data_IF_681621137380
#
_entry.id   IF_681621137380
#
_cell.length_a   1.000
_cell.length_b   1.000
_cell.length_c   1.000
_cell.angle_alpha   90.00
_cell.angle_beta   90.00
_cell.angle_gamma   90.00
#
_symmetry.space_group_name_H-M   'P 1'
#
loop_
_entity.id
_entity.type
_entity.pdbx_description
1 polymer ?
#
# COMPACT_ATOMS: atom_id res chain seq x y z
N UNK A 1 19.87 7.04 11.13
CA UNK A 1 18.34 6.24 10.37
C UNK A 1 17.73 7.18 11.14
N UNK A 2 17.21 6.89 12.46
CA UNK A 2 15.83 7.95 12.94
C UNK A 2 16.20 9.54 12.77
N UNK A 3 17.24 10.19 12.55
CA UNK A 3 17.56 11.98 12.20
C UNK A 3 17.37 12.35 10.89
N UNK A 4 16.70 11.36 10.29
CA UNK A 4 15.97 11.40 8.58
C UNK A 4 14.56 10.86 8.71
N UNK A 5 13.91 10.93 9.93
CA UNK A 5 12.64 10.77 9.89
C UNK A 5 11.98 12.02 9.57
N UNK A 6 10.58 12.32 9.04
CA UNK A 6 10.18 13.70 9.12
C UNK A 6 9.15 13.08 9.91
N UNK A 7 8.19 12.26 9.91
CA UNK A 7 7.16 11.60 10.79
C UNK A 7 6.87 10.24 11.52
N UNK A 8 6.99 9.78 12.42
CA UNK A 8 6.49 9.13 13.40
C UNK A 8 5.46 8.63 13.21
N UNK A 9 4.47 7.71 13.24
CA UNK A 9 3.36 7.50 13.60
C UNK A 9 3.27 6.11 14.43
N UNK A 10 2.15 5.90 15.31
CA UNK A 10 2.06 4.36 16.53
C UNK A 10 0.97 3.64 15.91
N UNK A 11 0.36 2.89 15.36
CA UNK A 11 -0.40 1.76 14.91
C UNK A 11 -1.13 1.20 15.71
N UNK A 12 -2.26 2.18 16.02
CA UNK A 12 -3.03 2.32 17.16
C UNK A 12 -3.93 0.50 17.60
N UNK A 13 -4.41 0.01 18.55
CA UNK A 13 -5.31 -0.85 18.57
C UNK A 13 -6.31 -0.70 19.04
N UNK A 14 -7.52 -1.86 19.64
CA UNK A 14 -8.61 -1.52 19.78
C UNK A 14 -8.88 -0.11 20.98
N UNK A 15 -8.07 -0.52 22.00
CA UNK A 15 -8.07 0.41 23.09
C UNK A 15 -8.70 1.68 23.70
N UNK A 16 -7.93 2.53 22.28
CA UNK A 16 -7.88 4.25 21.92
C UNK A 16 -9.81 4.48 21.12
N UNK A 17 -10.12 3.45 20.51
CA UNK A 17 -11.31 3.36 19.99
C UNK A 17 -12.42 2.86 20.70
N UNK A 18 -12.15 2.15 21.56
CA UNK A 18 -13.17 1.35 22.22
C UNK A 18 -13.77 2.82 23.91
N UNK A 19 -12.18 3.79 23.99
CA UNK A 19 -12.48 4.62 25.09
C UNK A 19 -13.37 5.85 24.51
N UNK A 20 -13.30 6.02 22.97
CA UNK A 20 -14.18 6.98 22.20
C UNK A 20 -15.34 6.19 22.01
N UNK A 21 -15.38 5.41 21.44
CA UNK A 21 -17.08 4.78 21.49
C UNK A 21 -17.87 4.82 22.87
N UNK A 22 -17.52 4.48 24.07
CA UNK A 22 -17.81 4.91 25.21
C UNK A 22 -18.54 5.88 25.73
N UNK A 23 -17.93 7.09 25.38
CA UNK A 23 -18.77 8.94 25.28
C UNK A 23 -19.75 8.60 24.03
N UNK A 24 -20.12 7.73 23.47
CA UNK A 24 -21.74 7.64 22.83
C UNK A 24 -21.07 8.51 21.67
N UNK A 25 -19.98 8.61 20.73
CA UNK A 25 -20.03 9.42 19.49
C UNK A 25 -20.31 8.67 18.51
N UNK A 26 -21.09 9.40 17.59
CA UNK A 26 -21.91 8.51 16.21
C UNK A 26 -20.99 8.23 15.41
N UNK A 27 -19.50 8.68 14.97
CA UNK A 27 -18.51 9.03 14.43
C UNK A 27 -16.84 9.02 14.91
N UNK A 28 -16.26 7.91 14.29
CA UNK A 28 -14.93 7.96 14.99
C UNK A 28 -13.81 7.58 13.68
N UNK A 29 -13.19 8.85 13.63
CA UNK A 29 -12.16 8.90 12.45
C UNK A 29 -10.37 8.39 13.08
N UNK A 30 -10.34 7.68 12.97
CA UNK A 30 -9.06 6.69 13.41
C UNK A 30 -7.71 7.38 12.50
N UNK A 31 -6.46 8.15 13.47
CA UNK A 31 -5.46 7.72 12.68
C UNK A 31 -4.77 6.37 12.10
N UNK A 32 -3.16 6.18 12.50
CA UNK A 32 -3.37 5.04 12.17
C UNK A 32 -3.45 4.31 12.57
N UNK A 33 -4.06 2.92 12.31
CA UNK A 33 -4.66 2.03 12.92
C UNK A 33 -4.06 0.58 12.78
N UNK A 34 -4.07 -0.25 12.94
CA UNK A 34 -4.61 -1.45 12.68
C UNK A 34 -5.71 -2.34 12.32
N UNK A 35 -5.82 -2.76 10.92
CA UNK A 35 -6.93 -2.06 9.51
C UNK A 35 -8.73 -3.21 10.77
N UNK A 36 -8.08 -4.37 11.19
CA UNK A 36 -8.99 -5.03 12.43
C UNK A 36 -9.34 -4.16 13.22
N UNK A 37 -8.63 -3.50 13.97
CA UNK A 37 -9.04 -2.77 14.99
C UNK A 37 -10.34 -2.16 15.00
N UNK A 38 -10.48 -1.69 14.12
CA UNK A 38 -11.33 -0.53 13.42
C UNK A 38 -12.96 -1.30 13.70
N UNK A 39 -12.71 -2.75 12.92
CA UNK A 39 -14.41 -3.44 13.16
C UNK A 39 -14.06 -4.49 14.60
N UNK A 40 -12.80 -4.62 14.94
CA UNK A 40 -13.03 -5.47 16.31
C UNK A 40 -13.03 -4.30 17.72
N UNK A 41 -12.80 -3.43 17.67
CA UNK A 41 -13.41 -2.48 18.80
C UNK A 41 -15.10 -2.09 19.03
N UNK A 42 -15.96 -2.06 18.26
CA UNK A 42 -17.35 -1.82 18.63
C UNK A 42 -17.32 -3.21 18.91
N UNK A 43 -17.60 -4.70 18.16
CA UNK A 43 -17.69 -5.49 18.77
C UNK A 43 -17.65 -6.38 19.88
N UNK A 44 -16.23 -5.51 20.44
CA UNK A 44 -15.33 -5.58 22.00
C UNK A 44 -16.59 -4.85 22.60
N UNK A 45 -16.59 -3.83 22.75
CA UNK A 45 -18.11 -2.99 22.93
C UNK A 45 -19.14 -3.23 23.65
N UNK A 46 -19.54 -4.85 22.10
CA UNK A 46 -20.96 -5.09 22.35
C UNK A 46 -20.80 -6.20 23.01
N UNK A 47 -19.45 -7.09 23.81
CA UNK A 47 -19.35 -7.68 24.90
C UNK A 47 -18.82 -8.96 23.81
N UNK A 48 -18.21 -9.26 22.60
CA UNK A 48 -17.94 -10.51 22.07
C UNK A 48 -16.25 -10.52 22.37
N UNK A 49 -15.95 -11.87 22.42
CA UNK A 49 -14.63 -12.49 22.45
C UNK A 49 -13.29 -11.80 21.51
N UNK A 50 -12.20 -11.31 22.04
CA UNK A 50 -11.47 -10.74 21.43
C UNK A 50 -11.16 -12.13 20.31
N UNK A 51 -10.96 -13.50 19.97
CA UNK A 51 -11.02 -14.04 19.14
C UNK A 51 -12.25 -13.86 18.26
N UNK A 52 -13.29 -13.74 18.65
CA UNK A 52 -14.48 -13.24 17.03
C UNK A 52 -14.46 -11.95 16.59
N UNK A 53 -14.02 -10.92 17.64
CA UNK A 53 -13.78 -9.17 17.27
C UNK A 53 -12.81 -9.28 16.21
N UNK A 54 -11.63 -9.98 16.75
CA UNK A 54 -10.35 -10.01 15.61
C UNK A 54 -10.25 -10.57 14.00
N UNK A 55 -11.01 -11.28 14.28
CA UNK A 55 -11.24 -12.54 13.06
C UNK A 55 -12.15 -11.56 12.05
N UNK A 56 -13.30 -11.23 12.99
CA UNK A 56 -14.87 -10.30 11.96
C UNK A 56 -13.61 -9.32 11.57
N UNK A 57 -12.86 -8.60 12.21
CA UNK A 57 -12.33 -7.57 11.91
C UNK A 57 -10.75 -7.57 10.51
N UNK A 58 -10.30 -8.70 10.91
CA UNK A 58 -9.66 -9.11 9.79
C UNK A 58 -10.16 -9.42 8.44
N UNK A 59 -11.01 -10.63 8.55
CA UNK A 59 -12.41 -10.54 7.41
C UNK A 59 -12.60 -9.05 6.80
N UNK A 60 -13.00 -7.80 7.27
CA UNK A 60 -13.65 -6.70 7.05
C UNK A 60 -13.05 -5.74 6.60
N UNK A 61 -11.23 -6.06 6.91
CA UNK A 61 -10.35 -4.74 6.99
C UNK A 61 -10.68 -4.46 5.31
N UNK A 62 -10.55 -5.22 4.29
CA UNK A 62 -10.81 -4.95 3.18
C UNK A 62 -12.39 -4.78 2.25
N UNK A 63 -13.60 -4.91 3.05
CA UNK A 63 -14.89 -5.30 2.92
C UNK A 63 -14.72 -6.47 1.69
N UNK A 64 -15.54 -5.84 0.28
CA UNK A 64 -15.47 -6.82 -0.59
C UNK A 64 -15.12 -8.26 -1.08
N UNK A 65 -13.76 -8.13 -0.71
CA UNK A 65 -12.86 -8.63 -1.22
C UNK A 65 -12.44 -10.10 -0.61
N UNK A 66 -13.33 -10.25 0.78
CA UNK A 66 -13.43 -11.59 0.95
C UNK A 66 -14.69 -12.15 0.41
N UNK A 67 -15.71 -11.67 -0.81
CA UNK A 67 -16.53 -12.15 -1.28
C UNK A 67 -15.76 -12.91 -3.12
N UNK A 68 -17.23 -13.41 -3.68
CA UNK A 68 -17.01 -14.00 -5.07
C UNK A 68 -18.13 -13.80 -5.71
N UNK A 69 -18.27 -13.16 -7.24
CA UNK A 69 -16.32 -12.59 -7.60
C UNK A 69 -16.04 -11.66 -7.17
N UNK A 70 -14.93 -11.51 -7.47
CA UNK A 70 -14.39 -10.34 -7.02
C UNK A 70 -14.93 -8.76 -7.88
N UNK A 71 -15.33 -8.17 -6.84
CA UNK A 71 -15.76 -6.86 -7.22
C UNK A 71 -15.55 -5.79 -5.84
N UNK A 72 -14.60 -4.66 -6.40
CA UNK A 72 -13.77 -3.73 -5.66
C UNK A 72 -15.41 -2.35 -4.80
N UNK A 73 -15.14 -2.00 -4.21
CA UNK A 73 -15.95 -0.95 -3.62
C UNK A 73 -17.53 -1.62 -3.25
N UNK A 74 -17.52 -2.52 -2.89
CA UNK A 74 -18.75 -3.33 -2.04
C UNK A 74 -18.41 -3.24 -0.75
N UNK A 75 -20.10 -3.71 -0.28
CA UNK A 75 -19.94 -3.41 1.46
C UNK A 75 -20.27 -5.03 1.47
N UNK A 76 -19.79 -5.63 2.92
CA UNK A 76 -20.29 -6.89 3.75
C UNK A 76 -20.91 -6.78 4.82
N UNK A 77 -21.30 -7.60 5.66
CA UNK A 77 -22.13 -7.41 6.94
C UNK A 77 -21.22 -8.73 7.79
N UNK A 78 -20.54 -7.99 8.73
CA UNK A 78 -19.53 -9.08 9.80
C UNK A 78 -20.82 -9.05 11.04
N UNK A 79 -21.34 -10.31 11.62
CA UNK A 79 -22.15 -10.66 12.20
C UNK A 79 -21.12 -11.72 13.40
N UNK A 80 -21.40 -11.11 14.85
CA UNK A 80 -20.64 -12.40 15.70
C UNK A 80 -22.38 -12.01 17.00
N UNK A 81 -22.46 -14.00 17.08
CA UNK A 81 -23.40 -14.18 17.69
C UNK A 81 -22.92 -15.50 18.98
N UNK A 82 -21.57 -15.72 19.08
CA UNK A 82 -21.47 -16.44 20.46
C UNK A 82 -21.17 -17.85 19.83
N UNK A 83 -21.58 -18.05 18.73
CA UNK A 83 -21.46 -19.03 17.51
C UNK A 83 -20.79 -19.24 16.66
N UNK A 84 -20.14 -18.47 16.26
CA UNK A 84 -18.83 -17.92 15.55
C UNK A 84 -19.04 -16.28 14.62
N UNK A 85 -18.10 -16.16 13.99
CA UNK A 85 -18.06 -14.95 12.96
C UNK A 85 -19.24 -14.96 11.36
N UNK A 86 -19.74 -14.58 10.95
CA UNK A 86 -20.36 -14.73 9.91
C UNK A 86 -20.16 -13.87 8.84
N UNK A 87 -19.90 -13.78 7.91
CA UNK A 87 -19.58 -12.75 6.71
C UNK A 87 -20.60 -12.90 5.61
N UNK A 88 -21.51 -12.23 5.25
CA UNK A 88 -22.63 -11.74 4.52
C UNK A 88 -21.94 -10.79 3.64
N UNK A 89 -21.98 -10.37 2.16
CA UNK A 89 -21.82 -10.58 0.93
C UNK A 89 -23.68 -9.42 1.41
N UNK A 90 -23.35 -8.19 0.99
CA UNK A 90 -24.67 -7.35 0.36
C UNK A 90 -24.68 -7.15 -1.03
N UNK A 91 -23.54 -6.85 -2.08
CA UNK A 91 -24.17 -6.94 -3.09
C UNK A 91 -24.91 -7.85 -3.62
N UNK A 92 -25.93 -7.74 -4.12
CA UNK A 92 -26.66 -9.49 -4.92
C UNK A 92 -26.19 -9.87 -5.69
N UNK A 93 -25.45 -9.81 -6.06
CA UNK A 93 -24.41 -10.63 -7.32
C UNK A 93 -22.75 -11.67 -6.77
N UNK A 94 -22.76 -10.68 -5.42
CA UNK A 94 -21.84 -11.29 -4.63
C UNK A 94 -22.46 -12.31 -3.28
N UNK A 95 -20.94 -13.14 -2.98
CA UNK A 95 -21.47 -14.22 -2.14
C UNK A 95 -20.12 -14.14 -1.40
N UNK A 96 -20.15 -14.65 0.11
CA UNK A 96 -18.93 -15.06 1.16
C UNK A 96 -18.75 -16.39 1.00
N UNK A 97 -18.22 -17.04 0.21
CA UNK A 97 -17.63 -18.22 0.46
C UNK A 97 -16.69 -19.00 0.51
N UNK A 98 -16.82 -19.96 1.95
CA UNK A 98 -15.50 -20.47 2.23
C UNK A 98 -14.10 -20.59 1.74
N UNK A 99 -13.98 -20.38 0.96
CA UNK A 99 -12.90 -20.20 -0.02
C UNK A 99 -12.46 -18.91 -0.24
N UNK A 100 -13.40 -18.21 -0.07
CA UNK A 100 -12.99 -16.41 -0.91
C UNK A 100 -12.60 -15.66 0.68
N UNK A 101 -13.09 -16.37 1.67
CA UNK A 101 -13.32 -15.83 2.97
C UNK A 101 -11.73 -16.48 3.94
N UNK A 102 -11.49 -17.89 3.33
CA UNK A 102 -10.28 -18.41 3.84
C UNK A 102 -8.95 -17.51 3.66
N UNK A 103 -9.02 -17.28 1.91
CA UNK A 103 -8.37 -16.50 0.75
C UNK A 103 -8.11 -15.10 1.52
N UNK A 104 -9.23 -14.53 1.80
CA UNK A 104 -8.97 -13.24 2.49
C UNK A 104 -8.37 -13.11 3.68
N UNK A 105 -8.69 -13.91 4.48
CA UNK A 105 -7.66 -14.32 6.14
C UNK A 105 -6.33 -14.54 5.82
N UNK A 106 -6.05 -15.35 4.87
CA UNK A 106 -4.67 -16.00 4.76
C UNK A 106 -3.69 -14.47 4.13
N UNK A 107 -4.76 -13.16 3.53
CA UNK A 107 -4.18 -12.17 2.44
C UNK A 107 -2.75 -10.90 3.26
N UNK A 108 -2.27 -10.56 2.40
CA UNK A 108 -1.51 -9.55 3.14
C UNK A 108 -0.34 -9.87 4.28
N UNK A 109 -0.28 -11.24 4.42
CA UNK A 109 0.80 -11.31 5.94
C UNK A 109 1.82 -12.21 5.57
N UNK A 110 2.59 -11.92 6.60
CA UNK A 110 3.85 -12.78 6.56
C UNK A 110 3.41 -14.07 6.71
N UNK A 111 3.23 -14.63 7.85
CA UNK A 111 2.29 -15.45 7.70
C UNK A 111 0.72 -15.84 7.75
N UNK A 112 0.26 -17.07 6.92
CA UNK A 112 -1.14 -17.20 6.63
C UNK A 112 -1.88 -17.07 7.65
N UNK A 113 -1.28 -17.62 9.24
CA UNK A 113 -2.31 -18.26 9.59
C UNK A 113 -2.43 -17.36 11.27
N UNK A 114 -1.45 -16.51 11.22
CA UNK A 114 -1.21 -15.62 12.29
C UNK A 114 -1.58 -13.68 11.95
N UNK A 115 -2.43 -13.19 12.60
CA UNK A 115 -2.12 -11.90 12.48
C UNK A 115 -1.80 -11.45 13.73
N UNK A 116 -0.64 -10.10 13.84
CA UNK A 116 0.00 -9.12 14.67
C UNK A 116 -0.91 -8.47 15.52
N UNK A 117 -1.39 -8.07 16.30
CA UNK A 117 -2.07 -6.65 16.73
C UNK A 117 -1.22 -5.69 18.27
N UNK A 118 -2.08 -4.98 18.26
CA UNK A 118 -0.91 -4.64 19.65
C UNK A 118 -1.92 -4.75 20.36
N UNK A 119 -1.04 -5.95 21.94
CA UNK A 119 -1.53 -6.40 22.68
C UNK A 119 -1.68 -8.07 22.74
N UNK A 120 -1.34 -8.56 21.06
CA UNK A 120 -1.19 -10.41 21.24
C UNK A 120 -1.35 -10.06 19.63
N UNK A 121 -1.70 -11.85 19.16
CA UNK A 121 -1.97 -11.63 17.91
C UNK A 121 -3.36 -12.92 17.61
N UNK A 122 -4.32 -12.86 16.50
CA UNK A 122 -5.45 -13.65 15.97
C UNK A 122 -4.28 -14.86 15.50
N UNK A 123 -4.53 -16.11 16.07
CA UNK A 123 -4.39 -17.24 15.07
C UNK A 123 -5.44 -18.23 15.14
N UNK A 124 -5.81 -18.14 13.42
CA UNK A 124 -6.28 -18.70 12.48
C UNK A 124 -5.88 -20.48 11.76
N UNK A 125 -4.81 -20.77 12.64
CA UNK A 125 -4.64 -22.19 12.04
C UNK A 125 -5.26 -23.45 12.36
N UNK A 126 -6.45 -23.31 12.97
CA UNK A 126 -8.09 -24.15 13.33
C UNK A 126 -8.83 -23.52 12.96
N UNK A 127 -8.85 -22.85 11.87
CA UNK A 127 -10.68 -21.89 11.95
C UNK A 127 -10.99 -23.26 10.59
N UNK A 128 -12.16 -23.34 10.71
CA UNK A 128 -13.06 -23.84 10.16
C UNK A 128 -14.33 -22.92 9.01
N UNK A 129 -14.19 -22.94 7.97
CA UNK A 129 -15.03 -22.57 6.94
C UNK A 129 -16.16 -22.73 6.39
N UNK A 130 -17.93 -22.50 7.06
CA UNK A 130 -19.04 -23.31 6.58
C UNK A 130 -20.02 -22.28 6.00
N UNK A 131 -20.26 -22.78 4.90
CA UNK A 131 -21.41 -21.94 3.69
C UNK A 131 -22.34 -21.91 4.70
N UNK A 132 -23.17 -21.11 5.34
CA UNK A 132 -24.81 -20.84 6.04
C UNK A 132 -25.94 -20.91 5.29
N UNK A 133 -25.80 -20.11 4.45
CA UNK A 133 -26.53 -19.70 3.15
C UNK A 133 -25.87 -19.26 2.35
N UNK A 134 -26.71 -19.18 0.95
CA UNK A 134 -25.99 -18.64 -0.79
C UNK A 134 -25.02 -17.17 -0.55
N UNK A 135 -24.94 -16.82 0.54
CA UNK A 135 -24.30 -15.25 0.49
C UNK A 135 -23.49 -15.44 1.68
N UNK A 136 -23.37 -16.30 2.54
CA UNK A 136 -23.04 -16.00 3.77
C UNK A 136 -22.41 -17.37 4.44
N UNK A 137 -20.81 -17.03 5.11
CA UNK A 137 -20.00 -18.05 5.32
C UNK A 137 -19.92 -17.87 6.84
N UNK A 138 -20.07 -18.83 7.79
CA UNK A 138 -19.56 -18.83 9.01
C UNK A 138 -17.86 -19.37 9.33
N UNK A 139 -17.22 -18.77 10.14
CA UNK A 139 -16.00 -18.92 10.71
C UNK A 139 -15.95 -19.57 12.11
N UNK A 140 -15.87 -20.33 12.35
CA UNK A 140 -15.36 -21.09 13.96
C UNK A 140 -13.81 -21.27 14.23
N UNK A 141 -13.81 -21.51 15.56
CA UNK A 141 -11.57 -22.30 15.69
C UNK A 141 -11.00 -21.15 15.36
N UNK A 142 -11.19 -20.29 15.26
CA UNK A 142 -10.03 -18.95 15.68
C UNK A 142 -9.54 -18.61 17.15
N UNK A 143 -8.83 -18.01 17.44
CA UNK A 143 -8.25 -17.88 18.92
C UNK A 143 -7.26 -16.90 19.09
N UNK A 144 -7.64 -15.78 20.22
CA UNK A 144 -6.47 -15.29 20.25
C UNK A 144 -5.76 -15.18 21.49
N UNK A 145 -4.10 -14.99 21.02
CA UNK A 145 -3.21 -15.20 22.02
C UNK A 145 -2.69 -14.15 22.60
N UNK A 146 -2.85 -13.53 23.93
CA UNK A 146 -2.37 -12.63 24.29
C UNK A 146 -1.14 -12.21 24.55
N UNK A 147 -0.15 -11.11 24.28
CA UNK A 147 1.12 -10.90 25.12
C UNK A 147 1.14 -11.05 26.20
N UNK A 148 2.42 -11.13 26.94
CA UNK A 148 2.62 -10.50 28.57
C UNK A 148 2.18 -9.22 28.34
N UNK A 149 3.47 -8.43 27.50
CA UNK A 149 3.20 -6.72 27.36
C UNK A 149 2.41 -6.60 26.22
N UNK A 150 2.17 -5.01 26.34
CA UNK A 150 1.80 -4.42 25.04
C UNK A 150 2.93 -3.91 24.33
N UNK A 151 3.07 -4.14 22.78
CA UNK A 151 3.74 -3.87 21.67
C UNK A 151 2.96 -2.90 20.88
N UNK A 152 3.26 -1.97 20.62
CA UNK A 152 3.18 -0.69 19.34
C UNK A 152 3.90 -0.65 18.31
N UNK A 153 3.83 -1.06 17.05
CA UNK A 153 4.33 -0.68 16.28
C UNK A 153 4.61 1.07 15.37
N UNK A 154 5.96 1.10 15.85
CA UNK A 154 5.89 2.51 15.28
C UNK A 154 6.62 2.60 13.81
N UNK A 155 5.55 3.51 12.56
CA UNK A 155 6.40 3.55 11.30
C UNK A 155 6.70 4.67 11.20
N UNK A 156 7.44 5.39 10.19
CA UNK A 156 8.23 5.93 10.04
C UNK A 156 8.69 6.22 8.31
N UNK A 157 8.24 7.33 7.97
CA UNK A 157 8.94 8.01 6.44
C UNK A 157 9.76 9.23 6.52
N UNK A 158 10.87 9.16 5.75
CA UNK A 158 11.86 10.22 5.53
C UNK A 158 11.94 10.62 3.99
N UNK A 159 11.59 12.13 3.88
CA UNK A 159 12.27 12.50 2.60
C UNK A 159 13.53 12.28 2.07
N UNK A 160 13.87 11.78 0.99
CA UNK A 160 15.32 11.66 0.34
C UNK A 160 15.37 12.43 -0.72
N UNK A 161 14.46 13.53 -1.77
CA UNK A 161 14.43 13.69 -2.29
C UNK A 161 13.61 14.68 -3.07
N UNK A 162 13.19 15.30 -3.73
CA UNK A 162 12.41 16.05 -4.76
C UNK A 162 12.26 14.84 -6.09
N UNK A 163 11.03 15.03 -7.05
CA UNK A 163 10.97 14.10 -7.99
C UNK A 163 10.35 14.73 -9.11
N UNK A 164 11.40 14.39 -10.29
CA UNK A 164 10.53 14.68 -11.67
C UNK A 164 10.34 13.39 -12.77
N UNK A 165 9.68 13.46 -13.64
CA UNK A 165 9.10 11.88 -13.89
C UNK A 165 9.32 12.33 -15.83
N UNK A 166 9.63 11.93 -16.91
CA UNK A 166 9.28 12.16 -18.05
C UNK A 166 8.99 10.39 -18.54
N UNK A 167 8.05 10.90 -19.56
CA UNK A 167 7.32 9.24 -20.24
C UNK A 167 7.91 9.59 -21.82
N UNK A 168 8.30 8.66 -22.29
CA UNK A 168 8.97 8.25 -23.51
C UNK A 168 8.24 6.77 -24.26
N UNK A 169 7.75 6.47 -25.57
CA UNK A 169 7.79 5.33 -25.91
C UNK A 169 8.89 4.75 -27.10
N UNK A 170 9.50 3.55 -27.26
CA UNK A 170 10.05 3.34 -28.18
C UNK A 170 9.35 2.26 -28.96
N UNK A 171 9.55 2.05 -30.00
CA UNK A 171 9.11 1.17 -31.16
C UNK A 171 10.16 0.48 -32.13
N UNK A 172 11.09 1.12 -32.29
CA UNK A 172 11.80 0.84 -33.26
C UNK A 172 12.43 -0.33 -32.80
N UNK A 173 12.65 -1.62 -33.64
CA UNK A 173 13.38 -2.89 -32.96
C UNK A 173 14.91 -3.12 -32.67
N UNK A 174 15.62 -1.97 -33.78
CA UNK A 174 17.60 -2.49 -33.81
C UNK A 174 17.42 -1.34 -32.13
N UNK A 175 16.49 0.16 -31.45
CA UNK A 175 16.91 0.40 -30.47
C UNK A 175 16.48 -0.24 -29.31
N UNK A 176 15.38 -0.77 -29.71
CA UNK A 176 14.69 -1.92 -28.49
C UNK A 176 16.18 -3.21 -28.37
N UNK A 177 16.26 -3.50 -29.23
CA UNK A 177 17.54 -4.38 -28.69
C UNK A 177 18.91 -3.73 -28.89
N UNK A 178 18.89 -2.32 -28.40
CA UNK A 178 20.25 -2.13 -28.30
C UNK A 178 20.12 -0.78 -26.97
N UNK A 179 18.83 -1.25 -26.31
CA UNK A 179 18.27 0.03 -25.36
C UNK A 179 19.33 0.07 -24.56
N UNK A 180 19.97 -0.49 -23.91
CA UNK A 180 20.86 -0.46 -22.50
C UNK A 180 22.16 0.46 -23.22
N UNK A 181 22.50 0.60 -24.60
CA UNK A 181 23.48 1.30 -25.32
C UNK A 181 22.98 2.61 -25.16
N UNK A 182 21.73 3.02 -25.36
CA UNK A 182 20.82 3.62 -25.61
C UNK A 182 20.96 4.79 -23.90
N UNK A 183 20.61 4.13 -23.15
CA UNK A 183 20.42 4.67 -21.78
C UNK A 183 21.51 4.85 -21.51
N UNK A 184 23.03 4.01 -21.70
CA UNK A 184 24.01 4.17 -21.31
C UNK A 184 24.88 5.34 -22.01
N UNK A 185 24.46 6.00 -22.68
CA UNK A 185 25.02 7.04 -23.80
C UNK A 185 24.31 8.50 -23.21
N UNK A 186 22.84 7.93 -22.69
CA UNK A 186 21.79 9.51 -21.73
C UNK A 186 22.66 9.34 -20.81
N UNK A 187 22.66 8.22 -19.48
CA UNK A 187 23.47 8.70 -18.26
C UNK A 187 24.53 8.97 -18.60
N UNK A 188 25.53 8.94 -20.05
CA UNK A 188 26.78 9.54 -19.76
C UNK A 188 26.51 11.34 -20.04
N UNK A 189 25.88 11.83 -20.81
CA UNK A 189 25.27 12.86 -21.34
C UNK A 189 25.30 13.41 -20.07
N UNK A 190 24.40 13.32 -19.10
CA UNK A 190 24.07 13.92 -18.09
C UNK A 190 25.35 13.51 -16.87
N UNK A 191 26.02 12.60 -17.13
CA UNK A 191 27.53 13.18 -16.75
C UNK A 191 28.05 13.99 -16.34
N UNK A 192 28.61 13.66 -17.94
CA UNK A 192 29.43 15.28 -18.15
C UNK A 192 28.77 16.77 -18.07
N UNK A 193 27.58 17.09 -17.87
CA UNK A 193 26.93 18.11 -17.46
C UNK A 193 26.87 18.12 -15.95
N UNK A 194 26.51 17.64 -15.87
CA UNK A 194 25.84 17.43 -14.21
C UNK A 194 26.72 16.60 -12.72
N UNK A 195 27.88 15.92 -13.23
CA UNK A 195 28.54 15.83 -12.88
C UNK A 195 28.43 13.98 -12.36
N UNK A 196 28.70 12.79 -11.80
CA UNK A 196 28.11 11.53 -11.23
C UNK A 196 26.98 11.73 -11.01
N UNK A 197 26.30 10.40 -11.84
CA UNK A 197 25.42 10.21 -11.00
C UNK A 197 25.44 9.41 -9.97
N UNK A 198 24.43 9.59 -8.45
CA UNK A 198 24.31 9.36 -7.24
C UNK A 198 25.18 10.07 -6.51
N UNK A 199 25.49 11.07 -7.20
CA UNK A 199 26.15 12.11 -6.10
C UNK A 199 25.06 13.26 -5.72
N UNK A 200 24.90 14.66 -6.47
CA UNK A 200 23.87 15.56 -6.68
C UNK A 200 22.13 15.32 -6.80
N UNK A 201 22.26 13.72 -7.38
CA UNK A 201 21.10 13.58 -8.70
C UNK A 201 21.01 11.91 -8.31
N UNK A 202 20.21 11.04 -8.93
CA UNK A 202 19.79 10.19 -9.47
C UNK A 202 19.54 10.10 -10.84
N UNK A 203 18.94 9.14 -11.58
CA UNK A 203 18.32 9.09 -12.83
C UNK A 203 18.04 7.65 -13.05
N UNK A 204 16.67 7.31 -13.05
CA UNK A 204 16.43 6.11 -12.89
C UNK A 204 15.74 5.90 -14.71
N UNK A 205 15.57 4.92 -15.33
CA UNK A 205 14.87 4.16 -16.61
C UNK A 205 14.50 3.20 -16.61
N UNK A 206 12.93 3.19 -16.24
CA UNK A 206 12.02 2.11 -15.83
C UNK A 206 11.25 1.78 -17.26
N UNK A 207 12.11 0.67 -17.68
CA UNK A 207 11.19 -0.08 -19.15
C UNK A 207 10.29 -0.79 -18.76
N UNK A 208 9.28 -0.47 -18.93
CA UNK A 208 7.50 -1.43 -19.56
C UNK A 208 7.75 -2.00 -20.58
N UNK A 209 7.58 -3.07 -20.49
CA UNK A 209 7.60 -4.35 -21.66
C UNK A 209 8.37 -4.80 -21.86
N UNK A 210 9.81 -4.49 -20.92
CA UNK A 210 10.62 -5.29 -20.27
C UNK A 210 10.57 -6.26 -18.87
N UNK A 211 10.42 -5.33 -18.04
CA UNK A 211 11.15 -5.54 -16.94
C UNK A 211 11.44 -4.58 -15.42
N UNK A 212 10.18 -3.27 -15.81
CA UNK A 212 10.53 -2.14 -14.95
C UNK A 212 10.09 -2.49 -13.34
N UNK A 213 9.13 -4.09 -13.34
CA UNK A 213 8.26 -4.01 -12.55
C UNK A 213 9.47 -4.94 -11.32
N UNK A 214 9.86 -5.83 -11.52
CA UNK A 214 10.71 -6.72 -10.88
C UNK A 214 11.75 -6.53 -11.48
N UNK A 215 12.68 -5.98 -12.05
CA UNK A 215 13.81 -5.66 -12.25
C UNK A 215 14.37 -6.60 -12.45
N UNK A 216 15.67 -6.64 -11.72
CA UNK A 216 16.89 -7.85 -11.65
C UNK A 216 16.01 -9.54 -11.82
N UNK A 217 14.93 -9.42 -11.00
CA UNK A 217 14.25 -10.11 -10.32
C UNK A 217 13.62 -11.05 -11.16
N UNK A 218 13.22 -10.68 -12.49
CA UNK A 218 12.03 -10.65 -13.68
C UNK A 218 13.07 -11.86 -14.16
N UNK A 219 11.81 -13.06 -13.90
CA UNK A 219 12.52 -15.04 -14.25
C UNK A 219 12.83 -14.71 -15.79
N UNK A 220 11.71 -13.95 -16.56
CA UNK A 220 11.47 -14.35 -18.01
C UNK A 220 11.21 -12.72 -18.80
N UNK A 221 12.54 -12.35 -18.28
CA UNK A 221 12.13 -10.70 -19.17
C UNK A 221 12.38 -10.51 -20.62
N UNK A 222 11.28 -9.33 -21.55
CA UNK A 222 11.20 -9.44 -22.90
C UNK A 222 12.67 -9.34 -23.68
N UNK A 223 12.58 -10.42 -24.15
CA UNK A 223 13.75 -10.06 -24.89
C UNK A 223 14.08 -9.12 -26.41
N UNK A 224 12.15 -9.01 -26.91
CA UNK A 224 12.15 -8.31 -27.85
C UNK A 224 10.70 -7.97 -27.91
N UNK A 225 10.69 -7.61 -26.89
CA UNK A 225 9.07 -6.38 -27.23
C UNK A 225 8.81 -6.22 -28.37
N UNK A 226 7.26 -5.87 -28.63
CA UNK A 226 7.06 -4.76 -29.94
C UNK A 226 7.16 -3.42 -29.85
N UNK A 227 7.04 -2.57 -28.09
CA UNK A 227 7.31 -1.53 -28.06
C UNK A 227 7.78 -1.71 -26.60
N UNK A 228 8.27 -0.58 -25.79
CA UNK A 228 8.71 -0.61 -24.36
C UNK A 228 7.99 0.77 -23.96
N UNK A 229 7.92 1.15 -23.02
CA UNK A 229 7.51 2.55 -22.34
C UNK A 229 8.26 2.86 -21.09
N UNK A 230 9.13 4.34 -21.63
CA UNK A 230 10.30 4.28 -20.38
C UNK A 230 9.75 5.30 -19.63
N UNK A 231 9.53 5.01 -18.11
CA UNK A 231 9.32 6.28 -17.50
C UNK A 231 10.78 6.35 -16.56
N UNK A 232 11.47 7.70 -17.30
CA UNK A 232 12.35 7.78 -16.94
C UNK A 232 12.33 8.92 -15.66
N UNK A 233 12.64 8.52 -14.30
CA UNK A 233 12.33 9.65 -12.94
C UNK A 233 14.23 9.53 -12.73
N UNK A 234 13.86 11.03 -12.12
CA UNK A 234 15.22 11.82 -11.16
C UNK A 234 14.50 11.95 -9.80
N UNK A 235 15.52 12.39 -9.18
CA UNK A 235 15.50 12.38 -7.45
C UNK A 235 16.75 13.42 -7.99
N UNK A 236 16.38 14.37 -7.31
CA UNK A 236 17.12 15.59 -6.60
C UNK A 236 16.78 16.76 -5.71
N UNK A 237 18.04 17.15 -4.71
CA UNK A 237 16.99 17.73 -3.24
C UNK A 237 16.68 18.92 -3.79
N UNK A 238 17.19 19.31 -4.79
CA UNK A 238 15.49 20.45 -5.46
C UNK A 238 15.03 20.39 -6.29
N UNK A 239 13.83 20.94 -6.55
CA UNK A 239 12.70 20.46 -7.57
C UNK A 239 13.10 21.48 -8.80
N UNK A 240 13.52 22.44 -9.16
CA UNK A 240 13.75 22.70 -10.26
C UNK A 240 15.00 22.02 -11.13
N UNK A 241 15.77 21.61 -10.29
CA UNK A 241 17.13 21.18 -10.50
C UNK A 241 16.69 19.56 -11.17
N UNK A 242 16.07 18.92 -10.42
CA UNK A 242 15.38 17.61 -10.53
C UNK A 242 14.22 17.45 -12.02
N UNK A 243 13.22 18.86 -12.45
CA UNK A 243 13.20 18.85 -13.43
C UNK A 243 13.82 19.34 -15.01
N UNK A 244 15.18 20.07 -14.71
CA UNK A 244 15.85 20.36 -15.77
C UNK A 244 16.51 19.19 -16.15
N UNK A 245 17.07 18.14 -15.04
CA UNK A 245 17.92 17.50 -15.17
C UNK A 245 16.98 15.82 -15.57
N UNK A 246 15.54 15.77 -15.89
CA UNK A 246 14.48 15.33 -15.98
C UNK A 246 14.42 15.46 -17.30
N UNK A 247 14.28 16.24 -17.69
CA UNK A 247 13.52 16.84 -18.98
C UNK A 247 15.36 16.82 -20.46
N UNK A 248 16.17 16.65 -19.47
CA UNK A 248 17.38 16.00 -20.54
C UNK A 248 17.79 14.64 -20.60
N UNK A 249 17.16 14.18 -19.92
CA UNK A 249 17.42 12.89 -19.29
C UNK A 249 16.12 11.87 -19.95
N UNK A 250 14.90 12.31 -19.96
CA UNK A 250 14.09 12.21 -21.53
C UNK A 250 14.64 12.37 -22.87
N UNK A 251 14.70 13.88 -23.06
CA UNK A 251 15.10 14.09 -24.39
C UNK A 251 16.63 13.35 -25.10
N UNK A 252 17.54 12.67 -24.13
CA UNK A 252 18.35 12.52 -24.50
C UNK A 252 18.44 10.94 -25.24
N UNK A 253 17.56 10.17 -24.82
CA UNK A 253 16.93 9.11 -25.46
C UNK A 253 16.82 9.30 -27.28
N UNK A 254 16.52 10.20 -27.65
CA UNK A 254 16.06 10.68 -29.12
C UNK A 254 17.61 11.05 -29.51
N UNK A 255 18.78 11.56 -29.06
CA UNK A 255 19.60 11.91 -29.99
C UNK A 255 20.53 10.63 -29.40
N UNK A 256 20.34 9.73 -28.77
CA UNK A 256 21.38 8.54 -28.48
C UNK A 256 21.37 7.82 -30.45
N UNK A 257 22.87 8.09 -31.04
CA UNK A 257 23.30 7.33 -31.82
C UNK A 257 23.93 6.63 -31.79
N UNK A 258 23.06 5.54 -32.44
CA UNK A 258 23.22 4.25 -32.33
C UNK A 258 24.33 3.76 -34.09
N UNK A 259 25.21 3.06 -34.20
CA UNK A 259 26.21 2.90 -35.54
C UNK A 259 25.21 3.20 -36.55
N UNK A 260 24.37 1.60 -36.39
CA UNK A 260 23.70 1.60 -38.06
C UNK A 260 22.62 2.51 -37.97
N UNK A 261 22.12 3.24 -37.01
CA UNK A 261 21.06 4.28 -37.78
C UNK A 261 21.52 5.26 -38.55
N UNK A 262 20.70 5.47 -39.78
CA UNK A 262 20.67 6.57 -40.85
C UNK A 262 20.24 7.53 -40.47
N UNK A 263 18.94 7.67 -39.75
CA UNK A 263 18.28 9.02 -39.33
C UNK A 263 19.02 10.01 -37.91
N UNK A 264 18.81 11.38 -38.21
CA UNK A 264 19.33 12.21 -37.25
C UNK A 264 18.84 12.45 -36.25
N UNK A 265 17.45 11.53 -35.88
CA UNK A 265 16.56 12.01 -34.65
C UNK A 265 15.38 10.46 -35.14
N UNK A 266 14.79 10.52 -33.51
CA UNK A 266 12.73 10.43 -33.53
C UNK A 266 13.19 8.65 -33.40
N UNK A 267 13.54 8.08 -33.04
CA UNK A 267 13.59 6.89 -32.62
C UNK A 267 13.01 6.50 -31.36
N UNK A 268 12.36 7.30 -30.75
CA UNK A 268 11.51 7.47 -29.01
C UNK A 268 10.77 8.56 -29.97
N UNK A 269 9.26 7.98 -28.90
CA UNK A 269 8.05 9.01 -29.28
C UNK A 269 7.52 9.77 -27.69
N UNK A 270 7.33 10.71 -27.47
CA UNK A 270 6.47 11.70 -26.24
C UNK A 270 5.17 11.14 -26.58
N UNK A 271 4.52 11.10 -24.96
CA UNK A 271 3.00 11.55 -25.05
C UNK A 271 2.89 12.99 -24.80
N UNK A 272 3.86 13.41 -24.38
CA UNK A 272 3.52 14.65 -23.75
C UNK A 272 5.12 15.71 -23.93
N UNK A 273 5.93 16.23 -24.45
CA UNK A 273 6.90 17.33 -24.18
C UNK A 273 7.14 17.87 -22.68
N UNK A 274 6.98 17.57 -21.69
CA UNK A 274 6.54 17.95 -20.19
C UNK A 274 7.08 17.36 -19.08
N UNK A 275 7.82 17.47 -18.17
CA UNK A 275 8.11 16.83 -17.10
C UNK A 275 7.06 16.79 -16.33
N UNK A 276 6.25 15.67 -15.90
CA UNK A 276 5.66 15.33 -14.69
C UNK A 276 6.23 15.93 -13.02
N UNK A 277 5.57 16.68 -12.81
CA UNK A 277 6.41 16.85 -10.95
C UNK A 277 5.25 16.11 -10.16
N UNK A 278 6.52 14.96 -9.69
CA UNK A 278 6.34 13.96 -8.91
C UNK A 278 5.76 14.46 -7.45
N UNK A 279 5.32 13.94 -6.42
CA UNK A 279 5.40 14.23 -4.55
C UNK A 279 6.96 13.41 -4.40
N UNK A 280 7.23 14.19 -3.28
CA UNK A 280 8.76 13.89 -2.89
C UNK A 280 8.98 12.20 -2.82
N UNK A 281 10.56 11.94 -2.75
CA UNK A 281 10.48 10.47 -2.74
C UNK A 281 10.90 10.17 -1.21
N UNK A 282 10.11 9.00 -0.75
CA UNK A 282 10.14 8.81 0.59
C UNK A 282 10.62 7.78 0.66
N UNK A 283 11.64 7.07 1.98
CA UNK A 283 11.81 5.80 2.05
C UNK A 283 11.30 5.98 3.59
N UNK A 284 11.33 4.35 4.13
CA UNK A 284 10.89 3.65 4.97
C UNK A 284 11.82 3.86 6.08
N UNK A 285 11.84 4.89 7.02
CA UNK A 285 12.97 5.14 8.22
C UNK A 285 12.90 4.24 9.13
N UNK A 286 11.57 3.61 9.53
CA UNK A 286 10.99 3.24 11.07
C UNK A 286 10.25 2.45 10.70
N UNK A 287 10.84 0.79 10.71
CA UNK A 287 9.20 0.05 11.18
C UNK A 287 9.88 -0.87 12.48
N UNK A 288 9.21 -0.53 13.66
CA UNK A 288 9.76 -1.39 14.95
C UNK A 288 8.27 -1.43 15.90
N UNK A 289 8.54 -1.75 17.01
CA UNK A 289 8.21 -2.34 18.11
C UNK A 289 8.62 -1.47 19.27
N UNK A 290 7.76 -0.74 19.85
CA UNK A 290 8.22 -0.40 21.18
C UNK A 290 7.41 -1.05 22.01
N UNK A 291 7.51 -0.99 23.82
CA UNK A 291 6.81 -1.85 24.86
C UNK A 291 5.85 -0.45 25.24
N UNK A 292 5.16 -0.50 25.36
CA UNK A 292 4.44 0.64 26.38
C UNK A 292 3.64 -0.02 27.74
N UNK A 293 3.55 1.13 28.38
CA UNK A 293 2.87 0.59 29.91
C UNK A 293 1.21 0.44 29.41
N UNK A 294 0.68 1.82 28.93
CA UNK A 294 -0.57 1.32 28.20
C UNK A 294 -1.05 2.03 26.62
N UNK A 295 -1.87 0.81 26.33
CA UNK A 295 -2.15 0.95 25.04
C UNK A 295 -2.39 2.35 24.82
N UNK A 296 -3.07 3.15 25.08
CA UNK A 296 -3.40 4.49 24.90
C UNK A 296 -2.23 5.42 25.35
N UNK A 297 -1.43 5.33 25.40
CA UNK A 297 -0.29 6.40 25.93
C UNK A 297 0.16 7.51 24.81
N UNK A 298 0.54 6.81 23.34
CA UNK A 298 0.75 6.89 22.11
C UNK A 298 -0.31 7.96 21.17
N UNK A 299 -1.92 7.87 21.76
CA UNK A 299 -2.36 7.86 20.73
C UNK A 299 -3.45 9.53 21.33
N UNK A 300 -3.64 10.01 20.55
CA UNK A 300 -4.05 11.77 21.09
C UNK A 300 -5.46 11.67 20.73
N UNK A 301 -6.95 11.99 21.66
CA UNK A 301 -7.99 12.40 21.04
C UNK A 301 -8.30 13.00 21.30
N UNK A 302 -9.79 14.04 20.50
CA UNK A 302 -10.39 14.82 20.17
C UNK A 302 -11.68 14.86 19.78
N UNK A 303 -12.65 15.46 20.73
CA UNK A 303 -14.13 15.16 19.99
C UNK A 303 -14.41 16.56 19.60
N UNK A 304 -15.16 16.48 18.88
CA UNK A 304 -16.03 17.59 17.88
C UNK A 304 -17.38 17.15 17.61
N UNK A 305 -18.25 18.33 18.44
CA UNK A 305 -20.20 17.92 17.77
C UNK A 305 -19.97 18.28 16.17
N UNK A 306 -20.62 17.90 15.35
CA UNK A 306 -20.46 18.19 13.54
C UNK A 306 -22.24 18.37 13.47
N UNK A 307 -22.85 19.61 13.61
CA UNK A 307 -23.79 19.64 13.14
C UNK A 307 -24.85 19.80 14.34
N UNK A 308 -25.94 20.77 14.88
CA UNK A 308 -26.46 20.61 15.65
C UNK A 308 -28.18 19.70 15.59
N UNK A 309 -27.60 18.46 15.23
CA UNK A 309 -29.15 17.66 15.01
C UNK A 309 -29.72 17.08 16.21
N UNK A 310 -30.57 17.35 16.25
CA UNK A 310 -31.83 17.04 17.56
C UNK A 310 -31.17 15.31 18.03
N UNK A 311 -30.74 15.31 19.10
CA UNK A 311 -30.54 13.71 19.85
C UNK A 311 -31.72 12.85 19.94
N UNK A 312 -32.60 13.28 19.58
CA UNK A 312 -33.89 12.82 19.24
C UNK A 312 -33.91 11.32 18.09
N UNK A 313 -33.54 12.27 17.46
CA UNK A 313 -32.93 11.60 15.65
C UNK A 313 -32.80 10.56 15.45
N UNK A 314 -32.20 10.22 16.25
CA UNK A 314 -31.22 8.80 16.41
C UNK A 314 -32.20 6.89 15.63
N UNK A 315 -32.17 6.99 14.79
CA UNK A 315 -33.02 5.90 13.68
C UNK A 315 -33.32 4.69 15.01
#
# INVERSE_FOLDING_TARGET
TLDRTDRIVAVMGTEPIRDVLRQGVDVVIAGRSSDCAIFAAPLLEAGHSLADAFFCGKAMECASFCGEPFMGKETILGRVDGTGVYLTAIHPDQRCTPASVASHAMYERLNPFREYVPGGYLDMSKCSYEQVDPKTTRVTGQTFVASPSTWIKLEGSGKVAERALFITGIRDPYTIANLDRVIGWAKGKLTERFGPIGGTYNVFYHVYGRNAVMEALEPTPAKAPLEVGIVVEVTCDDAARAETICHIAGKNLFYARLPEVKGTAGTAAIMSDEVLHARPAYEWTLNHVIEVADPRELFRTQLETVGAGDPAARP
#
